data_IF_608101563119
#
_entry.id   IF_608101563119
#
_cell.length_a   1.000
_cell.length_b   1.000
_cell.length_c   1.000
_cell.angle_alpha   90.00
_cell.angle_beta   90.00
_cell.angle_gamma   90.00
#
_symmetry.space_group_name_H-M   'P 1'
#
loop_
_entity.id
_entity.type
_entity.pdbx_description
1 polymer ?
#
# COMPACT_ATOMS: atom_id res chain seq x y z
N UNK A 1 -2.79 -2.20 -16.87
CA UNK A 1 -1.70 -3.49 -16.53
C UNK A 1 -2.08 -3.23 -15.43
N UNK A 2 -2.92 -4.24 -14.66
CA UNK A 2 -2.77 -4.31 -13.37
C UNK A 2 -2.50 -5.88 -13.69
N UNK A 3 -1.51 -6.54 -12.47
CA UNK A 3 -0.96 -7.55 -12.27
C UNK A 3 -2.14 -8.57 -11.91
N UNK A 4 -1.72 -10.05 -11.33
CA UNK A 4 -2.19 -10.81 -11.02
C UNK A 4 -1.96 -10.85 -9.41
N UNK A 5 -3.18 -10.45 -8.90
CA UNK A 5 -2.48 -10.67 -7.05
C UNK A 5 -1.71 -11.58 -6.82
N UNK A 6 -0.38 -11.17 -6.15
CA UNK A 6 0.14 -12.45 -5.30
C UNK A 6 0.00 -12.79 -4.37
N UNK A 7 -0.55 -14.30 -4.13
CA UNK A 7 -1.15 -14.87 -2.92
C UNK A 7 -0.16 -15.20 -1.88
N UNK A 8 -0.76 -14.86 -1.23
CA UNK A 8 0.47 -15.11 0.09
C UNK A 8 0.72 -16.54 0.18
N UNK A 9 2.25 -16.73 1.12
CA UNK A 9 2.76 -17.97 0.99
C UNK A 9 1.98 -18.25 2.63
N UNK A 10 2.14 -19.76 2.80
CA UNK A 10 1.34 -20.16 3.90
C UNK A 10 3.06 -21.09 4.71
N UNK A 11 4.20 -20.64 3.87
CA UNK A 11 5.21 -20.66 4.67
C UNK A 11 5.47 -20.01 6.02
N UNK A 12 5.65 -20.28 7.44
CA UNK A 12 6.27 -19.78 8.23
C UNK A 12 7.34 -18.85 8.02
N UNK A 13 8.12 -19.76 7.30
CA UNK A 13 9.25 -19.13 7.50
C UNK A 13 9.84 -17.59 6.46
N UNK A 14 8.59 -17.64 5.75
CA UNK A 14 8.15 -16.50 4.57
C UNK A 14 8.35 -14.97 5.56
N UNK A 15 9.13 -14.34 5.26
CA UNK A 15 9.45 -12.97 5.94
C UNK A 15 9.42 -11.90 5.11
N UNK A 16 9.18 -10.66 5.34
CA UNK A 16 9.49 -9.61 4.50
C UNK A 16 10.88 -9.34 4.29
N UNK A 17 11.35 -9.27 2.94
CA UNK A 17 12.89 -9.06 2.71
C UNK A 17 13.40 -7.56 2.10
N UNK A 18 11.97 -7.00 1.46
CA UNK A 18 12.34 -5.97 0.42
C UNK A 18 11.07 -5.12 0.90
N UNK A 19 11.34 -3.71 1.33
CA UNK A 19 10.20 -2.66 1.29
C UNK A 19 10.08 -1.65 0.34
N UNK A 20 9.22 -1.22 -0.55
CA UNK A 20 9.27 -0.71 -1.62
C UNK A 20 8.66 0.55 -0.82
N UNK A 21 9.43 2.01 -0.60
CA UNK A 21 9.61 3.26 -0.40
C UNK A 21 9.31 3.92 -1.34
N UNK A 22 8.90 3.29 -2.84
CA UNK A 22 8.39 3.83 -3.70
C UNK A 22 7.17 4.36 -3.87
N UNK A 23 6.39 5.61 -3.71
CA UNK A 23 4.65 6.17 -4.12
C UNK A 23 4.29 5.38 -5.36
N UNK A 24 2.80 5.69 -4.95
CA UNK A 24 1.92 5.34 -6.39
C UNK A 24 2.45 6.06 -7.52
N UNK A 25 2.40 5.17 -8.67
CA UNK A 25 3.01 6.17 -10.13
C UNK A 25 4.26 6.28 -10.03
N UNK A 26 4.73 5.45 -9.68
CA UNK A 26 6.50 5.94 -9.47
C UNK A 26 7.23 4.48 -9.96
N UNK A 27 6.10 3.49 -10.42
CA UNK A 27 6.75 2.34 -11.48
C UNK A 27 6.81 0.78 -10.21
N UNK A 28 5.79 0.90 -9.24
CA UNK A 28 5.63 0.33 -8.49
C UNK A 28 4.74 -1.27 -8.71
N UNK A 29 4.32 -1.58 -9.79
CA UNK A 29 4.18 -2.55 -10.35
C UNK A 29 4.60 -3.16 -11.33
N UNK A 30 6.21 -2.77 -12.02
CA UNK A 30 7.08 -3.17 -12.54
C UNK A 30 8.10 -3.81 -11.07
N UNK A 31 8.03 -2.90 -10.18
CA UNK A 31 9.41 -3.01 -8.93
C UNK A 31 8.66 -4.53 -7.88
N UNK A 32 7.61 -4.38 -8.10
CA UNK A 32 6.82 -5.47 -7.65
C UNK A 32 6.78 -7.14 -8.45
N UNK A 33 6.51 -6.80 -9.75
CA UNK A 33 7.12 -7.85 -10.64
C UNK A 33 9.00 -8.51 -10.56
N UNK A 34 9.57 -7.22 -10.46
CA UNK A 34 11.03 -7.50 -10.41
C UNK A 34 11.25 -8.69 -9.14
N UNK A 35 10.52 -7.78 -7.69
CA UNK A 35 10.97 -8.75 -6.54
C UNK A 35 10.63 -10.44 -6.59
N UNK A 36 9.69 -10.30 -6.95
CA UNK A 36 9.10 -11.58 -7.16
C UNK A 36 9.63 -12.63 -7.45
N UNK A 37 10.17 -12.31 -9.01
CA UNK A 37 11.54 -12.93 -10.05
C UNK A 37 12.73 -12.75 -9.19
N UNK A 38 13.12 -12.06 -8.24
CA UNK A 38 14.58 -12.09 -7.58
C UNK A 38 14.52 -12.36 -5.99
N UNK A 39 13.30 -12.72 -5.14
CA UNK A 39 13.32 -13.31 -4.39
C UNK A 39 12.69 -14.30 -4.03
N UNK A 40 12.16 -15.27 -5.50
CA UNK A 40 11.36 -16.20 -5.68
C UNK A 40 10.13 -16.54 -4.52
N UNK A 41 9.76 -15.49 -4.13
CA UNK A 41 8.05 -15.48 -3.41
C UNK A 41 7.32 -14.18 -3.81
N UNK A 42 5.89 -14.47 -3.50
CA UNK A 42 4.88 -13.78 -3.28
C UNK A 42 5.19 -11.72 -3.22
N UNK A 43 4.38 -11.26 -3.58
CA UNK A 43 5.17 -9.53 -3.38
C UNK A 43 4.00 -8.95 -3.37
N UNK A 44 3.83 -8.31 -1.90
CA UNK A 44 2.33 -7.26 -2.21
C UNK A 44 2.44 -6.10 -3.11
N UNK A 45 1.48 -5.67 -3.56
CA UNK A 45 1.18 -4.50 -4.16
C UNK A 45 -0.27 -3.85 -4.17
N UNK A 46 0.18 -2.77 -3.14
CA UNK A 46 -1.45 -2.10 -2.81
C UNK A 46 -2.17 -1.87 -3.74
N UNK A 47 -1.94 -1.89 -4.81
CA UNK A 47 -2.86 -1.24 -6.14
C UNK A 47 -3.91 -2.83 -6.78
N UNK A 48 -3.28 -3.61 -6.32
CA UNK A 48 -3.80 -5.19 -7.12
C UNK A 48 -4.08 -5.83 -5.73
N UNK A 49 -3.56 -5.99 -4.72
CA UNK A 49 -4.29 -6.18 -3.44
C UNK A 49 -5.42 -6.21 -2.67
N UNK A 50 -5.36 -4.83 -2.54
CA UNK A 50 -6.61 -3.88 -2.16
C UNK A 50 -7.86 -4.23 -2.75
N UNK A 51 -7.60 -4.17 -4.36
CA UNK A 51 -9.01 -4.68 -5.38
C UNK A 51 -9.06 -6.16 -5.08
N UNK A 52 -8.17 -6.79 -5.23
CA UNK A 52 -8.32 -8.68 -5.97
C UNK A 52 -8.81 -9.53 -4.58
N UNK A 53 -8.09 -8.64 -3.16
CA UNK A 53 -8.04 -9.87 -2.16
C UNK A 53 -9.53 -9.70 -1.27
N UNK A 54 -10.49 -9.28 -1.76
CA UNK A 54 -11.75 -9.20 -1.43
C UNK A 54 -11.52 -8.17 0.11
N UNK A 55 -12.79 -7.69 0.35
CA UNK A 55 -13.52 -6.86 1.70
C UNK A 55 -12.85 -7.27 2.76
N UNK A 56 -12.13 -8.81 3.16
CA UNK A 56 -11.61 -8.76 4.31
C UNK A 56 -10.31 -8.45 4.40
N UNK A 57 -9.51 -8.46 3.42
CA UNK A 57 -7.86 -7.91 3.18
C UNK A 57 -8.17 -6.15 3.34
N UNK A 58 -9.08 -5.70 2.75
CA UNK A 58 -9.29 -4.30 2.84
C UNK A 58 -9.65 -3.98 3.64
N UNK A 59 -9.96 -4.67 4.87
CA UNK A 59 -10.21 -4.36 6.24
C UNK A 59 -9.34 -4.31 7.60
N UNK A 60 -8.95 -5.38 6.99
CA UNK A 60 -7.67 -5.57 7.98
C UNK A 60 -6.24 -4.23 7.49
N UNK A 61 -6.74 -3.59 6.86
CA UNK A 61 -5.53 -2.48 6.48
C UNK A 61 -6.15 -1.76 7.08
N UNK A 62 -7.85 -0.68 6.77
CA UNK A 62 -8.48 -0.15 7.86
C UNK A 62 -8.10 -0.30 9.31
N UNK A 63 -8.11 -1.64 9.79
CA UNK A 63 -7.80 -1.94 11.15
C UNK A 63 -6.43 -1.51 11.87
N UNK A 64 -5.79 -1.51 10.56
CA UNK A 64 -3.86 -0.77 10.86
C UNK A 64 -3.90 0.55 10.74
N UNK A 65 -4.78 0.85 9.70
CA UNK A 65 -4.84 2.41 9.99
C UNK A 65 -5.20 3.04 10.86
N UNK A 66 -6.13 2.23 11.65
CA UNK A 66 -7.16 2.97 13.07
C UNK A 66 -6.16 2.51 13.90
N UNK A 67 -5.27 1.85 14.16
CA UNK A 67 -4.30 1.71 15.43
C UNK A 67 -3.31 2.33 14.96
N UNK A 68 -3.31 3.42 14.08
CA UNK A 68 -1.39 4.11 13.87
C UNK A 68 -0.90 4.82 14.66
N UNK A 69 -2.03 5.33 16.18
CA UNK A 69 -1.56 5.97 17.01
C UNK A 69 -1.08 5.00 17.92
N UNK A 70 -1.79 3.71 18.18
CA UNK A 70 -1.54 2.55 19.26
C UNK A 70 -0.38 1.65 18.93
N UNK A 71 1.14 1.96 18.92
CA UNK A 71 2.39 1.38 18.65
C UNK A 71 2.30 -0.40 18.68
N UNK A 72 1.94 -0.81 19.98
CA UNK A 72 1.59 -2.37 20.34
C UNK A 72 0.90 -3.23 19.22
N UNK A 73 -0.29 -2.37 18.96
CA UNK A 73 -1.36 -2.37 18.18
C UNK A 73 -1.07 -2.26 16.61
N UNK A 74 -0.90 -1.29 16.23
CA UNK A 74 -0.50 -1.33 14.70
C UNK A 74 0.88 -2.48 14.25
N UNK A 75 1.76 -2.43 14.94
CA UNK A 75 3.07 -3.07 14.90
C UNK A 75 2.34 -5.04 14.69
N UNK A 76 1.29 -5.25 15.27
CA UNK A 76 0.73 -6.50 15.48
C UNK A 76 0.02 -5.93 14.51
N UNK A 77 -1.17 -5.94 13.75
CA UNK A 77 -1.54 -5.21 12.96
C UNK A 77 -0.86 -5.68 11.76
N UNK A 78 -0.33 -5.25 11.48
CA UNK A 78 0.92 -4.80 10.46
C UNK A 78 1.63 -5.90 10.00
N UNK A 79 2.39 -6.70 10.96
CA UNK A 79 2.72 -8.09 11.18
C UNK A 79 1.76 -8.87 10.40
N UNK A 80 0.60 -8.63 10.73
CA UNK A 80 -0.55 -9.67 9.57
C UNK A 80 -1.04 -9.33 8.41
N UNK A 81 -1.01 -8.08 8.48
CA UNK A 81 -1.21 -8.36 6.77
C UNK A 81 0.25 -8.25 5.83
N UNK A 82 0.91 -8.17 6.11
CA UNK A 82 2.45 -8.60 5.42
C UNK A 82 2.84 -9.90 5.65
N UNK A 83 2.26 -10.73 6.87
CA UNK A 83 2.52 -12.44 6.98
C UNK A 83 2.40 -13.15 5.43
N UNK A 84 3.53 -13.94 4.93
CA UNK A 84 3.51 -14.39 3.51
C UNK A 84 3.70 -13.95 2.40
N UNK A 85 4.30 -12.53 2.66
CA UNK A 85 5.31 -12.10 1.53
C UNK A 85 6.46 -11.55 1.65
N UNK A 86 6.97 -12.17 1.08
CA UNK A 86 8.53 -11.50 0.54
C UNK A 86 8.97 -10.26 0.54
N UNK A 87 8.05 -9.24 -0.27
CA UNK A 87 7.85 -7.66 -0.33
C UNK A 87 7.10 -7.16 -0.32
N UNK A 88 7.28 -5.82 -0.19
CA UNK A 88 6.06 -4.83 -0.22
C UNK A 88 6.33 -4.30 -1.00
N UNK A 89 5.14 -3.22 -1.91
CA UNK A 89 5.21 -1.88 -2.49
C UNK A 89 4.12 -1.51 -2.65
N UNK A 90 4.12 0.08 -2.86
CA UNK A 90 2.75 0.42 -3.12
C UNK A 90 1.78 0.98 -2.02
N UNK A 91 1.38 1.65 -2.02
CA UNK A 91 0.27 2.40 -0.68
C UNK A 91 -0.21 0.83 -0.19
N UNK A 92 -0.87 0.34 0.85
CA UNK A 92 -0.29 1.29 2.11
C UNK A 92 0.70 0.51 2.94
N UNK A 93 1.59 -0.14 2.39
CA UNK A 93 3.00 -0.40 2.57
C UNK A 93 3.89 1.01 2.60
N UNK A 94 3.73 1.32 1.79
CA UNK A 94 4.42 2.95 1.79
C UNK A 94 4.63 4.30 3.28
N UNK A 95 3.17 3.97 3.76
CA UNK A 95 2.87 4.93 4.81
C UNK A 95 3.54 4.15 5.84
N UNK A 96 4.44 3.19 6.04
CA UNK A 96 4.83 2.53 7.23
C UNK A 96 5.79 1.71 7.23
N UNK A 97 6.60 2.59 6.81
CA UNK A 97 8.41 2.03 6.06
C UNK A 97 8.70 2.15 7.88
N UNK A 98 8.74 2.71 8.56
CA UNK A 98 9.46 2.86 9.43
C UNK A 98 8.76 1.79 10.76
N UNK A 99 7.61 1.09 10.62
CA UNK A 99 7.35 0.47 11.59
C UNK A 99 6.99 -0.98 10.78
N UNK A 100 7.33 -1.02 9.73
CA UNK A 100 7.92 -2.47 8.57
C UNK A 100 9.27 -2.45 9.08
N UNK A 101 10.21 -1.39 9.23
CA UNK A 101 11.44 -2.06 9.59
C UNK A 101 11.72 -2.15 11.22
N UNK A 102 11.30 -1.83 11.73
CA UNK A 102 11.06 -2.06 13.36
C UNK A 102 10.45 -3.81 13.06
N UNK A 103 9.70 -3.74 12.56
CA UNK A 103 9.03 -5.36 12.61
C UNK A 103 9.78 -6.54 11.84
N UNK A 104 10.48 -6.10 10.60
CA UNK A 104 11.61 -6.76 9.85
C UNK A 104 13.01 -5.69 9.32
N UNK A 105 13.75 -5.78 10.66
CA UNK A 105 14.96 -5.33 10.47
C UNK A 105 16.12 -5.44 9.69
N UNK A 106 16.04 -7.04 9.22
CA UNK A 106 17.17 -7.18 7.99
C UNK A 106 16.23 -6.71 6.45
N UNK A 107 14.98 -6.36 6.52
CA UNK A 107 14.77 -6.23 5.33
C UNK A 107 15.19 -5.17 4.57
N UNK A 108 15.13 -4.63 3.56
CA UNK A 108 15.96 -3.78 2.55
C UNK A 108 14.99 -3.02 1.77
N UNK A 109 15.41 -1.43 2.42
CA UNK A 109 14.19 -0.75 1.93
C UNK A 109 14.73 0.05 0.57
N UNK A 110 13.91 0.06 -0.61
CA UNK A 110 14.09 0.21 -2.15
C UNK A 110 13.23 1.40 -2.67
N UNK A 111 13.72 2.53 -2.61
CA UNK A 111 13.03 3.62 -3.41
C UNK A 111 13.21 3.85 -4.68
N UNK A 112 12.00 3.74 -5.23
CA UNK A 112 12.00 4.30 -6.96
C UNK A 112 11.99 5.72 -7.05
N UNK A 113 12.49 6.51 -8.31
CA UNK A 113 12.46 7.81 -7.78
C UNK A 113 12.27 8.62 -9.13
N UNK A 114 11.07 9.22 -9.28
CA UNK A 114 10.48 10.16 -10.60
C UNK A 114 10.44 11.35 -10.50
N UNK A 115 11.29 12.12 -11.29
CA UNK A 115 10.88 13.39 -12.24
C UNK A 115 9.26 13.74 -11.27
N UNK A 116 9.64 15.01 -10.43
CA UNK A 116 8.36 15.29 -9.74
C UNK A 116 7.19 15.45 -10.41
N UNK A 117 7.41 16.77 -11.46
CA UNK A 117 6.23 17.36 -12.00
C UNK A 117 5.57 16.33 -13.15
N UNK A 118 6.62 14.96 -13.55
CA UNK A 118 5.82 14.09 -14.16
C UNK A 118 5.38 13.31 -13.53
N UNK A 119 5.84 13.10 -11.94
CA UNK A 119 5.22 12.29 -11.28
C UNK A 119 3.33 12.77 -10.83
N UNK A 120 3.82 13.78 -10.60
CA UNK A 120 2.23 14.79 -9.90
C UNK A 120 1.85 14.83 -11.18
N UNK A 121 1.86 14.84 -12.40
CA UNK A 121 0.64 14.63 -13.37
C UNK A 121 0.47 13.18 -13.85
N UNK A 122 0.73 12.03 -13.63
CA UNK A 122 0.35 11.17 -13.60
C UNK A 122 -0.04 10.63 -12.60
N UNK A 123 0.13 10.85 -11.36
CA UNK A 123 -0.78 10.80 -10.11
C UNK A 123 -2.60 11.30 -9.90
N UNK A 124 -1.60 12.69 -10.47
CA UNK A 124 -3.26 13.24 -10.09
C UNK A 124 -4.72 12.96 -11.57
N UNK A 125 -3.61 12.60 -12.66
CA UNK A 125 -4.29 12.02 -13.86
C UNK A 125 -5.07 10.70 -13.19
N UNK A 126 -4.36 10.08 -12.43
CA UNK A 126 -4.80 8.50 -12.37
C UNK A 126 -5.65 8.65 -10.39
N UNK A 127 -5.62 9.99 -9.71
CA UNK A 127 -6.73 10.17 -8.55
C UNK A 127 -7.93 10.37 -9.57
N UNK A 128 -7.81 11.64 -10.36
CA UNK A 128 -9.33 11.79 -10.67
C UNK A 128 -9.92 10.83 -11.70
N UNK A 129 -9.51 9.65 -11.90
CA UNK A 129 -9.78 8.40 -12.94
C UNK A 129 -10.26 7.62 -11.91
N UNK A 130 -9.56 7.19 -10.73
CA UNK A 130 -9.80 6.06 -9.97
C UNK A 130 -10.85 6.60 -8.46
N UNK A 131 -10.78 7.99 -8.35
CA UNK A 131 -11.79 7.98 -7.04
C UNK A 131 -12.25 9.10 -7.82
N UNK A 132 -13.43 9.46 -8.23
CA UNK A 132 -14.16 10.44 -8.79
C UNK A 132 -14.70 10.89 -7.59
N UNK A 133 -15.39 12.39 -7.06
CA UNK A 133 -15.50 12.46 -5.79
C UNK A 133 -17.26 11.83 -5.93
N UNK A 134 -17.91 11.39 -6.59
CA UNK A 134 -19.40 10.33 -6.49
C UNK A 134 -18.78 9.01 -6.26
N UNK A 135 -17.76 8.46 -6.45
CA UNK A 135 -17.41 6.99 -5.83
C UNK A 135 -18.03 6.66 -4.92
N UNK A 136 -17.26 7.92 -3.95
CA UNK A 136 -17.35 7.27 -2.51
C UNK A 136 -19.05 7.40 -1.94
N UNK A 137 -19.89 8.44 -2.69
CA UNK A 137 -21.41 8.47 -2.30
C UNK A 137 -22.13 7.46 -2.81
N UNK A 138 -21.83 6.97 -3.93
CA UNK A 138 -22.32 5.83 -4.52
C UNK A 138 -21.81 4.29 -4.13
N UNK A 139 -20.93 4.27 -3.69
CA UNK A 139 -20.38 3.06 -2.87
C UNK A 139 -20.62 2.68 -1.19
N UNK A 140 -21.24 3.97 -0.73
CA UNK A 140 -21.51 4.30 0.90
C UNK A 140 -22.25 3.41 0.91
N UNK A 141 -23.64 2.55 0.10
CA UNK A 141 -24.81 1.72 1.02
C UNK A 141 -24.06 0.45 0.64
N UNK A 142 -23.28 0.31 -0.37
CA UNK A 142 -22.50 -1.25 -0.36
C UNK A 142 -21.82 -1.78 0.44
N UNK A 143 -22.42 -2.83 1.09
CA UNK A 143 -21.99 -3.59 2.05
C UNK A 143 -19.95 -4.19 1.60
N UNK A 144 -20.39 -4.20 0.98
CA UNK A 144 -18.57 -4.52 0.32
C UNK A 144 -17.87 -3.67 -0.05
N UNK A 145 -17.58 -2.68 -0.96
CA UNK A 145 -16.90 -1.78 -0.68
C UNK A 145 -16.65 -0.29 0.30
N UNK A 146 -17.73 -0.52 1.39
CA UNK A 146 -17.55 0.23 2.30
C UNK A 146 -15.64 0.42 3.04
N UNK A 147 -15.18 -0.77 2.89
CA UNK A 147 -14.04 -0.81 3.83
C UNK A 147 -13.11 -0.17 2.94
N UNK A 148 -12.93 -0.27 1.19
CA UNK A 148 -11.90 0.40 0.65
C UNK A 148 -12.31 1.84 0.75
N UNK A 149 -13.68 2.49 0.52
CA UNK A 149 -13.88 3.96 0.92
C UNK A 149 -13.19 4.50 2.16
N UNK A 150 -13.50 3.92 3.27
CA UNK A 150 -12.73 3.95 5.19
C UNK A 150 -11.61 3.54 4.79
N UNK A 151 -10.66 2.76 3.90
CA UNK A 151 -9.56 2.53 3.65
C UNK A 151 -8.10 3.78 3.10
N UNK A 152 -9.69 4.06 1.91
CA UNK A 152 -8.76 5.12 0.73
C UNK A 152 -8.76 6.91 2.29
N UNK A 153 -10.39 7.09 2.99
CA UNK A 153 -9.87 8.53 3.69
C UNK A 153 -9.09 8.68 4.51
N UNK A 154 -8.69 6.86 5.19
CA UNK A 154 -7.66 7.02 6.38
C UNK A 154 -6.09 6.76 5.59
N UNK A 155 -5.93 6.69 4.61
CA UNK A 155 -5.16 6.61 3.57
C UNK A 155 -4.62 7.68 3.36
N UNK A 156 -5.66 8.78 3.03
CA UNK A 156 -5.79 9.98 2.92
C UNK A 156 -4.99 11.06 3.79
N UNK A 157 -5.93 10.36 5.17
CA UNK A 157 -5.68 11.48 6.15
C UNK A 157 -3.57 10.99 6.78
N UNK A 158 -3.21 9.55 7.09
CA UNK A 158 -1.90 9.52 6.76
C UNK A 158 -1.38 9.80 5.98
N UNK A 159 -1.66 10.43 4.63
CA UNK A 159 -1.00 11.11 3.43
C UNK A 159 -0.52 12.07 4.06
N UNK A 160 -1.53 12.87 4.69
CA UNK A 160 -1.67 13.80 5.25
C UNK A 160 -0.87 14.57 6.32
N UNK A 161 -1.19 13.53 7.24
CA UNK A 161 -0.23 13.37 8.70
C UNK A 161 1.75 13.14 8.15
N UNK A 162 2.16 12.69 7.07
CA UNK A 162 3.01 12.32 6.71
C UNK A 162 4.08 13.54 6.27
N UNK A 163 3.09 14.64 5.63
CA UNK A 163 3.46 15.58 4.77
C UNK A 163 3.68 15.19 3.21
N UNK A 164 3.21 14.30 3.00
CA UNK A 164 3.51 14.07 1.67
C UNK A 164 2.22 14.95 0.55
N UNK A 165 0.96 15.48 1.33
CA UNK A 165 0.33 16.28 0.43
C UNK A 165 0.45 18.02 0.91
N UNK A 166 -0.13 18.83 0.38
CA UNK A 166 -0.05 18.88 -0.96
C UNK A 166 0.64 18.28 -2.14
N UNK A 167 0.85 17.88 -2.62
CA UNK A 167 1.57 17.90 -4.09
C UNK A 167 1.85 18.60 -5.13
N UNK A 168 2.08 20.06 -4.73
CA UNK A 168 1.78 21.11 -5.48
C UNK A 168 3.38 20.97 -6.35
N UNK A 169 3.57 22.10 -7.84
CA UNK A 169 4.82 22.37 -8.12
C UNK A 169 5.35 23.39 -7.41
N UNK A 170 6.13 23.32 -7.10
CA UNK A 170 7.01 24.26 -6.11
C UNK A 170 7.49 23.98 -4.71
N UNK A 171 7.42 23.24 -4.01
CA UNK A 171 8.02 23.26 -3.35
C UNK A 171 9.34 22.16 -3.70
#
# INVERSE_FOLDING_TARGET
>A
MGGVASIPSTDPACTLQVIGAGFSRTGTVSMALALEKLLGGPVCHGGTQMHMLGDEYARRWVEVYEARHDRPELLRRLREVTRGFVGITDMPGVHFVEELLELYPEARVVGVRRDADRWWKSANEMHDKMTPWYMDVLLWPVPTSRWFARWHELAMERTKELGLLPFGPGQ
#
